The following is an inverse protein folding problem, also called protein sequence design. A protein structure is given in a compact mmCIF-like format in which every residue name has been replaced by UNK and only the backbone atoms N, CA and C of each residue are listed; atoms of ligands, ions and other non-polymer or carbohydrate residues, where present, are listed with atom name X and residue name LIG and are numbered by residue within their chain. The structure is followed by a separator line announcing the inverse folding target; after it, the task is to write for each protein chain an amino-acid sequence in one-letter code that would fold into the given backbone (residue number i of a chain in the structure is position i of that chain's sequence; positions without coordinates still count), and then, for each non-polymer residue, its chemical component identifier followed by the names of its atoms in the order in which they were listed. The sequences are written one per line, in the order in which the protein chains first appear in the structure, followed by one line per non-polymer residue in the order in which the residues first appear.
data_IF_392526327331
#
_entry.id   IF_392526327331
#
_cell.length_a   1.000
_cell.length_b   1.000
_cell.length_c   1.000
_cell.angle_alpha   90.00
_cell.angle_beta   90.00
_cell.angle_gamma   90.00
#
_symmetry.space_group_name_H-M   'P 1'
#
loop_
_entity.id
_entity.type
_entity.pdbx_description
1 polymer ?
#
# COMPACT_ATOMS: atom_id res chain seq x y z
N UNK A 1 -2.45 15.09 4.77
CA UNK A 1 -1.01 15.32 4.75
C UNK A 1 -1.38 15.05 3.21
N UNK A 2 -0.06 15.64 2.03
CA UNK A 2 -0.45 15.02 1.04
C UNK A 2 0.74 14.36 0.36
N UNK A 3 -0.01 13.81 -0.59
CA UNK A 3 0.63 12.06 -0.66
C UNK A 3 0.64 12.32 -2.59
N UNK A 4 0.64 13.48 -3.68
CA UNK A 4 0.90 13.20 -4.83
C UNK A 4 1.98 13.10 -4.99
N UNK A 5 2.34 12.33 -5.73
CA UNK A 5 3.99 11.88 -5.95
C UNK A 5 4.39 11.24 -5.44
N UNK A 6 4.00 10.55 -3.98
CA UNK A 6 4.29 9.47 -3.46
C UNK A 6 4.21 8.44 -3.57
N UNK A 7 4.82 7.38 -3.16
CA UNK A 7 4.81 5.44 -3.46
C UNK A 7 4.62 5.25 -1.70
N UNK A 8 3.77 4.09 -2.05
CA UNK A 8 3.66 3.77 -0.59
C UNK A 8 4.35 2.26 -0.88
N UNK A 9 5.26 2.02 -0.26
CA UNK A 9 5.66 0.41 0.03
C UNK A 9 5.63 -0.40 1.46
N UNK A 10 4.91 -1.64 0.93
CA UNK A 10 4.12 -2.23 2.07
C UNK A 10 4.35 -3.31 2.07
N UNK A 11 4.89 -3.94 2.96
CA UNK A 11 5.28 -5.82 3.44
C UNK A 11 4.63 -6.12 4.25
N UNK A 12 4.22 -7.61 3.87
CA UNK A 12 3.26 -8.25 4.60
C UNK A 12 1.50 -7.95 3.89
N UNK A 13 1.38 -7.71 2.97
CA UNK A 13 0.28 -6.89 1.63
C UNK A 13 -1.28 -7.78 1.23
N UNK A 14 -0.66 -9.31 2.00
CA UNK A 14 -1.56 -10.26 1.33
C UNK A 14 -2.44 -10.27 2.48
N UNK A 15 -2.81 -10.08 3.27
CA UNK A 15 -3.38 -9.86 4.56
C UNK A 15 -3.60 -8.88 5.55
N UNK A 16 -4.51 -8.75 6.32
CA UNK A 16 -5.06 -8.00 7.67
C UNK A 16 -4.59 -7.14 6.99
N UNK A 17 -4.06 -6.14 8.14
CA UNK A 17 -3.47 -4.87 8.12
C UNK A 17 -2.98 -4.40 7.00
N UNK A 18 -1.76 -4.99 6.78
CA UNK A 18 -0.66 -4.81 5.06
C UNK A 18 -2.01 -4.46 4.10
N UNK A 19 -3.37 -5.62 3.74
CA UNK A 19 -3.99 -5.51 2.33
C UNK A 19 -5.08 -4.11 2.77
N UNK A 20 -5.79 -3.85 3.87
CA UNK A 20 -6.38 -2.44 4.26
C UNK A 20 -5.43 -1.22 4.07
N UNK A 21 -4.26 -1.51 4.29
CA UNK A 21 -3.49 0.13 4.24
C UNK A 21 -3.10 -0.04 2.44
N UNK A 22 -2.83 -1.43 1.84
CA UNK A 22 -2.68 -1.39 0.33
C UNK A 22 -4.02 -1.05 -0.32
N UNK A 23 -4.98 -1.09 -0.10
CA UNK A 23 -6.44 -0.44 -0.85
C UNK A 23 -6.49 0.92 -0.36
N UNK A 24 -6.01 1.26 0.73
CA UNK A 24 -6.35 2.44 1.39
C UNK A 24 -5.23 3.33 0.65
N UNK A 25 -4.13 3.26 0.16
CA UNK A 25 -3.07 3.83 -0.77
C UNK A 25 -3.80 3.80 -2.10
N UNK A 26 -4.23 2.61 -2.41
CA UNK A 26 -4.55 2.88 -3.73
C UNK A 26 -6.03 3.70 -4.40
N UNK A 27 -6.77 3.80 -3.27
CA UNK A 27 -8.18 4.48 -3.38
C UNK A 27 -7.65 6.07 -3.46
N UNK A 28 -6.64 6.38 -2.97
CA UNK A 28 -5.75 7.96 -3.34
C UNK A 28 -4.87 7.91 -4.14
N UNK A 29 -4.94 7.37 -5.18
CA UNK A 29 -3.69 7.17 -6.75
C UNK A 29 -2.24 6.66 -6.66
N UNK A 30 -1.28 6.39 -4.98
CA UNK A 30 -0.41 6.33 -5.08
C UNK A 30 0.04 5.14 -5.89
N UNK A 31 0.84 5.01 -6.51
CA UNK A 31 1.89 4.23 -6.78
C UNK A 31 2.37 3.08 -5.66
N UNK A 32 2.06 2.01 -5.77
CA UNK A 32 2.54 0.94 -4.82
C UNK A 32 3.47 -0.13 -5.33
N UNK A 33 3.83 -0.20 -4.04
CA UNK A 33 5.13 -1.80 -4.23
C UNK A 33 4.42 -2.26 -3.00
N UNK A 34 3.82 -3.82 -3.26
CA UNK A 34 3.59 -4.59 -2.15
C UNK A 34 4.54 -5.74 -2.07
N UNK A 35 4.79 -5.86 -1.02
CA UNK A 35 5.13 -7.48 -1.21
C UNK A 35 5.19 -8.41 -0.29
N UNK A 36 5.28 -9.76 0.15
CA UNK A 36 4.94 -10.56 1.03
C UNK A 36 5.56 -11.74 0.77
N UNK A 37 5.76 -12.47 1.41
CA UNK A 37 6.90 -13.94 2.35
C UNK A 37 5.54 -15.38 2.19
N UNK A 38 5.60 -16.30 2.12
CA UNK A 38 4.95 -16.92 2.40
C UNK A 38 6.25 -17.99 3.55
#
# INVERSE_FOLDING_TARGET
MDFHGKSAVITGAASGIGYALAEHAAARGMPLVLADVE
#
